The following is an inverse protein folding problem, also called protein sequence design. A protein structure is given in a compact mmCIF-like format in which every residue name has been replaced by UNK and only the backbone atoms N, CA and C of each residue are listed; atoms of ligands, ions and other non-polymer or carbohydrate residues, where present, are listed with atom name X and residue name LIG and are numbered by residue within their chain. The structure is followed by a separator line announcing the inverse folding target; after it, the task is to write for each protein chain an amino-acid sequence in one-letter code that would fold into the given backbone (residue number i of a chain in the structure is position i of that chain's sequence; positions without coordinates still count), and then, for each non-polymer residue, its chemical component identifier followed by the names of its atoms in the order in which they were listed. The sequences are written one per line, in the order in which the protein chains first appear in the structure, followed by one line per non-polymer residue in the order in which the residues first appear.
data_IF_598446205138
#
_entry.id   IF_598446205138
#
_cell.length_a   1.000
_cell.length_b   1.000
_cell.length_c   1.000
_cell.angle_alpha   90.00
_cell.angle_beta   90.00
_cell.angle_gamma   90.00
#
_symmetry.space_group_name_H-M   'P 1'
#
loop_
_entity.id
_entity.type
_entity.pdbx_description
1 polymer ?
#
# COMPACT_ATOMS: atom_id res chain seq x y z
N UNK A 1 6.24 -25.62 18.69
CA UNK A 1 5.22 -24.50 18.42
C UNK A 1 3.90 -25.35 18.20
N UNK A 2 2.95 -24.90 18.93
CA UNK A 2 1.38 -24.87 18.49
C UNK A 2 0.70 -24.46 17.52
N UNK A 3 -0.26 -25.10 17.21
CA UNK A 3 -1.12 -24.92 15.42
C UNK A 3 -1.92 -23.40 15.76
N UNK A 4 -1.85 -22.91 17.51
CA UNK A 4 -2.70 -21.63 17.76
C UNK A 4 -1.36 -20.35 17.47
N UNK A 5 -0.03 -21.19 17.70
CA UNK A 5 0.93 -20.47 17.62
C UNK A 5 1.83 -19.82 16.60
N UNK A 6 1.29 -20.75 15.54
CA UNK A 6 2.11 -20.97 14.55
C UNK A 6 1.00 -19.86 13.18
N UNK A 7 -0.78 -20.24 13.06
CA UNK A 7 -1.37 -19.16 12.69
C UNK A 7 -1.45 -17.92 13.37
N UNK A 8 -0.83 -17.37 14.28
CA UNK A 8 -0.38 -16.06 14.57
C UNK A 8 0.47 -15.43 14.42
N UNK A 9 1.37 -16.18 14.07
CA UNK A 9 3.27 -16.10 13.26
C UNK A 9 2.79 -15.96 11.80
N UNK A 10 2.03 -16.54 11.07
CA UNK A 10 1.63 -16.66 9.77
C UNK A 10 0.66 -15.27 9.37
N UNK A 11 0.03 -14.65 10.13
CA UNK A 11 -0.91 -14.02 10.15
C UNK A 11 -0.31 -12.59 10.30
N UNK A 12 0.42 -12.70 11.11
CA UNK A 12 1.87 -11.25 11.47
C UNK A 12 2.59 -10.96 10.56
N UNK A 13 3.11 -12.47 9.57
CA UNK A 13 4.13 -12.57 8.69
C UNK A 13 3.42 -12.18 7.23
N UNK A 14 2.65 -12.50 7.19
CA UNK A 14 1.48 -11.91 6.22
C UNK A 14 0.98 -10.13 6.21
N UNK A 15 1.01 -9.90 7.46
CA UNK A 15 1.10 -8.15 7.58
C UNK A 15 2.32 -7.53 7.37
N UNK A 16 3.32 -8.01 7.82
CA UNK A 16 4.88 -7.46 7.57
C UNK A 16 5.02 -7.03 5.94
N UNK A 17 4.98 -8.12 5.45
CA UNK A 17 4.74 -8.53 3.65
C UNK A 17 3.87 -7.46 3.17
N UNK A 18 2.51 -7.10 3.65
CA UNK A 18 1.84 -6.40 2.82
C UNK A 18 1.43 -5.21 3.67
N UNK A 19 2.14 -5.05 4.66
CA UNK A 19 2.10 -2.95 5.01
C UNK A 19 3.29 -2.13 4.19
N UNK A 20 2.56 -0.93 4.20
CA UNK A 20 2.85 -0.48 3.27
C UNK A 20 4.32 0.34 3.79
N UNK A 21 4.98 0.90 3.37
CA UNK A 21 6.43 1.14 3.54
C UNK A 21 6.66 2.57 3.53
N UNK A 22 6.90 3.07 5.19
CA UNK A 22 7.07 4.39 5.18
C UNK A 22 9.12 4.51 5.80
N UNK A 23 9.14 5.79 5.10
CA UNK A 23 10.56 6.24 4.94
C UNK A 23 11.01 6.23 6.70
N UNK A 24 10.03 6.18 7.61
CA UNK A 24 10.81 5.57 9.16
C UNK A 24 10.72 4.12 9.11
N UNK A 25 10.31 3.45 8.54
CA UNK A 25 11.19 2.02 8.82
C UNK A 25 12.05 1.81 8.33
N UNK A 26 13.03 2.39 7.60
CA UNK A 26 14.14 2.37 6.69
C UNK A 26 14.83 2.36 7.53
N UNK A 27 16.01 1.55 7.77
CA UNK A 27 16.98 2.11 8.37
C UNK A 27 18.53 2.02 7.10
N UNK A 28 18.90 3.23 7.06
CA UNK A 28 20.52 2.85 5.93
C UNK A 28 21.24 2.13 6.07
N UNK A 29 21.96 0.63 5.23
CA UNK A 29 22.08 0.12 5.45
C UNK A 29 23.91 -0.18 6.43
N UNK A 30 24.43 1.04 6.01
CA UNK A 30 25.53 1.53 6.95
C UNK A 30 25.69 1.63 8.14
N UNK A 31 24.66 2.20 8.92
CA UNK A 31 24.22 1.99 10.28
C UNK A 31 24.14 0.91 11.08
N UNK A 32 23.88 -0.20 10.12
CA UNK A 32 24.05 -1.60 10.40
C UNK A 32 25.14 -2.14 10.15
N UNK A 33 25.80 -1.77 9.36
CA UNK A 33 27.35 -2.27 8.86
C UNK A 33 28.12 -2.63 11.00
N UNK A 34 28.22 -1.76 11.49
CA UNK A 34 28.58 -1.69 12.21
C UNK A 34 28.35 -2.42 13.70
N UNK A 35 27.08 -2.90 13.33
CA UNK A 35 26.13 -4.05 14.17
C UNK A 35 26.34 -5.00 13.81
N UNK A 36 26.96 -5.45 12.74
CA UNK A 36 26.51 -6.73 12.09
C UNK A 36 27.99 -7.46 11.88
N UNK A 37 28.56 -8.66 11.87
CA UNK A 37 29.45 -9.49 11.58
C UNK A 37 29.63 -9.26 10.18
N UNK A 38 30.42 -9.51 9.71
CA UNK A 38 30.99 -9.55 7.92
C UNK A 38 29.70 -8.48 6.77
N UNK A 39 28.33 -8.21 7.77
CA UNK A 39 27.58 -7.40 6.46
C UNK A 39 28.12 -6.47 5.65
N UNK A 40 29.18 -5.81 6.04
CA UNK A 40 29.93 -5.08 5.12
C UNK A 40 30.33 -5.51 4.20
N UNK A 41 30.58 -6.56 4.08
CA UNK A 41 31.82 -7.25 2.82
C UNK A 41 30.47 -8.02 1.90
N UNK A 42 29.25 -8.32 2.66
CA UNK A 42 28.31 -9.28 1.84
C UNK A 42 27.31 -7.88 0.85
N UNK A 43 27.61 -6.72 1.91
CA UNK A 43 26.92 -5.36 1.01
C UNK A 43 27.77 -5.03 0.00
N UNK A 44 29.31 -4.80 0.02
CA UNK A 44 30.32 -4.49 -1.15
C UNK A 44 30.06 -5.62 -2.18
N UNK A 45 30.02 -6.92 -1.86
CA UNK A 45 29.78 -8.15 -3.22
C UNK A 45 28.62 -7.78 -3.68
N UNK A 46 27.61 -7.45 -2.81
CA UNK A 46 25.74 -6.91 -3.56
C UNK A 46 26.14 -5.93 -4.24
N UNK A 47 26.88 -4.65 -3.99
CA UNK A 47 26.87 -3.50 -5.02
C UNK A 47 27.78 -4.20 -5.96
N UNK A 48 28.82 -4.73 -5.90
CA UNK A 48 29.69 -5.15 -7.47
C UNK A 48 28.86 -6.00 -8.07
N UNK A 49 27.76 -6.93 -8.03
CA UNK A 49 27.21 -8.15 -8.31
C UNK A 49 25.93 -7.48 -9.28
N UNK A 50 25.28 -6.32 -8.56
CA UNK A 50 23.92 -5.72 -8.50
C UNK A 50 24.57 -4.10 -9.92
N UNK A 51 25.70 -4.00 -9.61
CA UNK A 51 26.97 -2.36 -10.22
C UNK A 51 26.00 -1.51 -10.13
N UNK A 52 25.99 -1.31 -8.76
CA UNK A 52 25.66 -0.13 -7.71
C UNK A 52 26.94 0.73 -7.25
N UNK A 53 26.66 1.93 -7.79
CA UNK A 53 27.40 3.02 -7.22
C UNK A 53 28.05 3.14 -5.87
N UNK A 54 27.14 2.50 -4.96
CA UNK A 54 27.35 2.46 -4.13
C UNK A 54 26.41 1.94 -3.06
N UNK A 55 26.50 2.22 -1.84
CA UNK A 55 25.23 1.32 -0.56
C UNK A 55 24.36 2.64 -0.02
N UNK A 56 23.98 3.89 -0.68
CA UNK A 56 22.81 4.79 -0.11
C UNK A 56 21.88 4.61 -0.22
N UNK A 57 21.44 3.66 -1.31
CA UNK A 57 19.44 3.08 -1.58
C UNK A 57 19.83 2.16 -1.03
N UNK A 58 20.50 1.26 -0.10
CA UNK A 58 20.30 -0.22 0.36
C UNK A 58 19.93 0.30 2.14
N UNK A 59 18.62 -0.75 2.45
CA UNK A 59 18.26 -0.26 3.58
C UNK A 59 17.50 -1.49 4.39
N UNK A 60 17.91 -1.46 5.66
CA UNK A 60 17.56 -2.59 6.43
C UNK A 60 15.99 -2.09 6.91
N UNK A 61 15.11 -3.08 6.87
CA UNK A 61 13.68 -2.80 7.27
C UNK A 61 13.26 -3.13 8.76
N UNK A 62 13.09 -1.70 9.36
CA UNK A 62 13.04 -2.43 11.23
C UNK A 62 11.28 -2.94 11.36
N UNK A 63 11.07 -3.50 11.98
CA UNK A 63 9.72 -4.42 12.73
C UNK A 63 9.55 -5.41 11.83
N UNK A 64 10.64 -5.93 10.98
CA UNK A 64 10.11 -7.06 9.83
C UNK A 64 10.71 -8.24 10.90
N UNK A 65 9.35 -9.11 11.07
CA UNK A 65 9.93 -10.69 11.13
C UNK A 65 10.90 -11.80 10.98
N UNK A 66 11.68 -11.14 9.34
CA UNK A 66 12.29 -11.61 8.93
C UNK A 66 13.45 -10.10 8.82
N UNK A 67 14.78 -10.49 8.78
CA UNK A 67 15.97 -10.05 8.33
C UNK A 67 16.04 -8.91 7.72
N UNK A 68 15.23 -8.31 7.06
CA UNK A 68 14.90 -8.02 5.25
C UNK A 68 15.74 -6.70 5.13
N UNK A 69 16.67 -6.94 3.81
CA UNK A 69 17.25 -5.96 3.64
C UNK A 69 16.96 -5.43 1.73
N UNK A 70 16.92 -4.21 1.92
CA UNK A 70 15.74 -3.40 0.70
C UNK A 70 16.45 -2.76 -0.36
N UNK A 71 16.40 -2.48 -1.39
CA UNK A 71 16.78 -1.51 -2.24
C UNK A 71 15.54 -0.58 -2.64
N UNK A 72 15.93 0.59 -2.35
CA UNK A 72 14.87 2.08 -2.83
C UNK A 72 16.23 3.18 -2.84
N UNK A 73 15.14 3.31 -4.48
CA UNK A 73 15.59 4.75 -4.60
C UNK A 73 14.59 5.17 -5.68
N UNK A 74 15.01 6.37 -6.01
CA UNK A 74 14.08 7.40 -6.23
C UNK A 74 12.63 6.57 -7.28
N UNK A 75 13.12 5.50 -8.00
CA UNK A 75 11.79 4.90 -8.87
C UNK A 75 11.67 3.51 -8.57
N UNK A 76 12.51 2.85 -8.10
CA UNK A 76 12.74 1.49 -7.74
C UNK A 76 12.79 1.05 -6.36
N UNK A 77 11.65 -0.05 -6.50
CA UNK A 77 12.08 -0.49 -4.70
C UNK A 77 12.27 -2.24 -5.15
N UNK A 78 12.65 -2.85 -4.01
CA UNK A 78 13.24 -4.48 -4.03
C UNK A 78 13.84 -4.65 -2.55
N UNK A 79 12.88 -6.16 -2.43
CA UNK A 79 13.34 -6.74 -1.43
C UNK A 79 14.45 -8.09 -1.67
N UNK A 80 15.66 -8.15 -0.73
CA UNK A 80 16.33 -9.29 -0.85
C UNK A 80 15.97 -10.05 0.00
N UNK A 81 15.61 -11.46 -0.34
CA UNK A 81 15.28 -12.54 0.73
C UNK A 81 16.67 -13.22 1.52
N UNK A 82 18.10 -12.18 0.74
CA UNK A 82 19.19 -13.52 0.72
C UNK A 82 20.13 -12.56 0.56
N UNK A 83 21.18 -11.93 1.03
CA UNK A 83 22.57 -11.45 0.82
C UNK A 83 23.45 -12.65 -0.43
N UNK A 84 23.26 -14.04 0.10
CA UNK A 84 24.46 -14.73 -0.31
C UNK A 84 24.88 -14.50 -1.53
N UNK A 85 26.30 -14.62 -2.25
CA UNK A 85 26.46 -14.27 -3.38
C UNK A 85 25.73 -14.91 -4.49
N UNK A 86 25.60 -16.38 -4.71
CA UNK A 86 24.96 -17.48 -5.37
C UNK A 86 23.65 -17.26 -5.56
N UNK A 87 22.86 -16.68 -4.63
CA UNK A 87 21.30 -16.34 -4.36
C UNK A 87 21.27 -15.13 -5.61
N UNK A 88 22.20 -13.96 -5.21
CA UNK A 88 21.80 -12.79 -5.59
C UNK A 88 23.26 -13.01 -7.14
N UNK A 89 23.53 -14.07 -7.93
CA UNK A 89 24.09 -14.02 -9.45
C UNK A 89 23.11 -14.68 -9.92
N UNK A 90 22.29 -15.76 -9.70
CA UNK A 90 21.61 -16.42 -10.42
C UNK A 90 20.30 -16.31 -10.61
N UNK A 91 19.45 -15.51 -9.39
CA UNK A 91 18.34 -15.03 -9.63
C UNK A 91 17.44 -13.12 -9.68
N UNK A 92 18.76 -12.81 -9.02
CA UNK A 92 18.44 -11.47 -8.83
C UNK A 92 18.80 -10.50 -9.67
N UNK A 93 20.20 -10.82 -10.05
CA UNK A 93 21.47 -9.58 -10.89
C UNK A 93 20.63 -9.20 -11.95
N UNK A 94 20.39 -10.00 -12.74
CA UNK A 94 20.11 -9.72 -14.20
C UNK A 94 18.38 -9.00 -14.34
N UNK A 95 17.47 -9.60 -13.58
CA UNK A 95 15.79 -9.30 -13.24
C UNK A 95 16.34 -8.06 -12.70
N UNK A 96 16.89 -7.68 -11.32
CA UNK A 96 16.94 -6.48 -10.81
C UNK A 96 17.32 -5.25 -11.67
N UNK A 97 18.38 -5.22 -12.72
CA UNK A 97 19.20 -4.38 -13.26
C UNK A 97 18.29 -3.98 -14.41
N UNK A 98 17.72 -4.76 -15.38
CA UNK A 98 16.56 -4.98 -15.57
C UNK A 98 15.72 -3.56 -15.33
N UNK A 99 15.27 -4.34 -14.42
CA UNK A 99 14.17 -3.78 -13.94
C UNK A 99 13.84 -2.84 -13.36
N UNK A 100 15.07 -2.45 -12.49
CA UNK A 100 15.78 -0.48 -12.38
C UNK A 100 15.81 0.41 -13.77
N UNK A 101 16.34 -0.64 -14.71
CA UNK A 101 16.57 0.68 -15.98
C UNK A 101 14.82 0.68 -16.41
N UNK A 102 13.98 -0.44 -16.31
CA UNK A 102 12.84 -0.04 -16.70
C UNK A 102 12.12 1.19 -16.04
N UNK A 103 12.41 0.79 -14.67
CA UNK A 103 11.82 2.29 -14.25
C UNK A 103 12.23 3.64 -14.13
N UNK A 104 13.66 3.41 -14.21
CA UNK A 104 14.31 4.77 -14.38
C UNK A 104 13.31 5.47 -15.69
N UNK A 105 13.52 4.74 -16.48
CA UNK A 105 13.17 5.25 -18.17
C UNK A 105 11.37 6.02 -17.93
N UNK A 106 10.34 4.96 -17.25
CA UNK A 106 9.19 5.30 -16.74
C UNK A 106 9.27 6.43 -16.13
N UNK A 107 10.25 6.89 -15.01
CA UNK A 107 10.27 8.14 -14.66
C UNK A 107 10.85 9.29 -15.44
N UNK A 108 11.68 9.00 -15.77
CA UNK A 108 11.82 10.18 -17.36
C UNK A 108 10.82 10.50 -17.90
N UNK A 109 10.19 9.39 -18.60
CA UNK A 109 9.28 9.75 -19.41
C UNK A 109 7.76 10.24 -18.29
N UNK A 110 7.93 9.75 -17.50
CA UNK A 110 6.82 10.50 -16.61
C UNK A 110 5.37 10.02 -16.53
N UNK A 111 5.89 8.96 -16.60
CA UNK A 111 4.68 7.80 -17.11
C UNK A 111 4.51 7.26 -15.40
N UNK A 112 3.74 8.22 -14.50
CA UNK A 112 3.53 7.42 -13.26
C UNK A 112 2.88 6.12 -12.75
N UNK A 113 2.11 6.02 -13.65
CA UNK A 113 1.23 4.55 -13.61
C UNK A 113 1.67 3.36 -13.85
N UNK A 114 2.39 3.38 -14.48
CA UNK A 114 3.49 2.54 -15.12
C UNK A 114 4.67 2.33 -14.44
N UNK A 115 5.10 3.49 -13.80
CA UNK A 115 6.26 3.08 -12.41
C UNK A 115 5.54 2.63 -10.83
N UNK A 116 4.30 3.14 -10.76
CA UNK A 116 3.87 2.37 -9.78
C UNK A 116 3.30 0.74 -9.57
N UNK A 117 2.73 0.47 -11.06
CA UNK A 117 2.44 -0.49 -11.66
C UNK A 117 3.90 -1.87 -11.22
N UNK A 118 5.01 -1.45 -11.85
CA UNK A 118 6.21 -1.73 -12.16
C UNK A 118 6.88 -2.28 -10.51
N UNK A 119 6.26 -1.43 -9.23
CA UNK A 119 6.83 -1.46 -8.40
C UNK A 119 6.01 -2.43 -7.37
N UNK A 120 6.53 -3.15 -6.31
CA UNK A 120 5.59 -3.85 -4.96
C UNK A 120 4.73 -2.90 -4.59
N UNK A 121 3.38 -3.34 -4.43
CA UNK A 121 2.00 -2.37 -4.35
C UNK A 121 2.80 -1.57 -2.90
N UNK A 122 3.58 -2.39 -2.38
CA UNK A 122 3.82 -1.60 -0.56
C UNK A 122 5.04 -0.60 -0.72
N UNK A 123 5.21 -0.14 -1.65
CA UNK A 123 5.85 1.34 -1.66
C UNK A 123 4.97 2.46 -2.89
N UNK A 124 4.29 1.78 -3.34
CA UNK A 124 2.95 2.87 -3.66
C UNK A 124 2.93 4.25 -3.28
N UNK A 125 2.40 4.60 -1.74
CA UNK A 125 2.68 5.72 -1.57
C UNK A 125 3.56 6.45 -1.14
N UNK A 126 4.95 5.84 -0.75
CA UNK A 126 6.05 6.35 -0.91
C UNK A 126 6.42 7.18 -2.05
N UNK A 127 6.45 6.01 -3.22
CA UNK A 127 6.62 6.61 -4.74
C UNK A 127 5.70 7.71 -5.07
N UNK A 128 4.35 8.09 -4.82
CA UNK A 128 3.40 9.12 -5.18
C UNK A 128 3.38 10.02 -4.27
N UNK A 129 4.22 10.06 -3.04
CA UNK A 129 3.93 11.17 -2.32
C UNK A 129 6.04 11.88 -2.75
N UNK A 130 6.84 10.72 -2.92
CA UNK A 130 8.02 11.53 -3.28
C UNK A 130 7.81 12.20 -4.79
N UNK A 131 7.17 12.04 -5.59
CA UNK A 131 7.14 12.33 -7.20
C UNK A 131 5.77 13.56 -6.73
N UNK A 132 4.94 13.83 -6.09
CA UNK A 132 3.56 14.58 -5.71
C UNK A 132 3.77 15.30 -6.98
N UNK A 133 4.30 16.41 -6.75
CA UNK A 133 4.79 17.84 -7.21
C UNK A 133 5.02 17.81 -8.77
N UNK A 134 5.48 16.08 -9.26
CA UNK A 134 5.87 15.65 -10.66
C UNK A 134 4.48 15.53 -11.55
N UNK A 135 3.72 14.96 -10.60
CA UNK A 135 2.17 14.22 -11.30
C UNK A 135 1.62 14.80 -11.88
N UNK A 136 1.10 14.90 -13.11
CA UNK A 136 0.00 16.08 -13.31
C UNK A 136 -1.12 16.44 -12.54
N UNK A 137 -1.97 17.25 -12.73
CA UNK A 137 -2.93 17.29 -11.07
C UNK A 137 -4.18 16.15 -12.00
N UNK A 138 -4.69 16.49 -13.25
CA UNK A 138 -5.44 15.59 -14.02
C UNK A 138 -5.45 13.88 -13.40
N UNK A 139 -4.05 13.30 -12.95
CA UNK A 139 -3.74 12.26 -13.26
C UNK A 139 -4.05 11.66 -11.89
N UNK A 140 -3.56 12.80 -10.76
CA UNK A 140 -3.42 12.45 -9.28
C UNK A 140 -4.51 11.46 -8.68
N UNK A 141 -6.02 12.10 -8.93
CA UNK A 141 -6.99 11.11 -7.86
C UNK A 141 -6.85 9.72 -8.76
N UNK A 142 -6.61 9.18 -10.15
CA UNK A 142 -6.49 7.96 -10.60
C UNK A 142 -5.64 7.58 -9.90
N UNK A 143 -4.30 7.55 -10.01
CA UNK A 143 -3.08 7.27 -9.80
C UNK A 143 -3.35 6.99 -8.00
N UNK A 144 -4.22 7.36 -7.52
CA UNK A 144 -4.11 7.08 -5.83
C UNK A 144 -5.36 6.25 -5.66
N UNK A 145 -6.36 6.44 -6.19
CA UNK A 145 -6.95 5.51 -6.31
C UNK A 145 -6.70 4.11 -6.73
N UNK A 146 -6.18 3.96 -7.95
CA UNK A 146 -5.11 2.81 -8.44
C UNK A 146 -3.80 2.42 -7.30
N UNK A 147 -3.32 2.97 -6.32
CA UNK A 147 -2.36 2.52 -5.62
C UNK A 147 -3.52 2.71 -4.11
N UNK A 148 -3.95 2.83 -3.59
CA UNK A 148 -4.99 2.49 -2.58
C UNK A 148 -5.90 1.25 -2.76
N UNK A 149 -6.55 1.57 -3.82
CA UNK A 149 -7.19 -0.11 -4.33
C UNK A 149 -6.60 -1.55 -4.39
N UNK A 150 -4.96 -0.93 -4.79
CA UNK A 150 -3.96 -2.35 -4.06
C UNK A 150 -3.42 -2.67 -2.66
N UNK A 151 -3.49 -1.64 -1.81
CA UNK A 151 -2.92 -1.49 -0.97
C UNK A 151 -3.68 -2.04 0.31
N UNK A 152 -2.75 -2.71 0.92
CA UNK A 152 -3.99 -3.95 2.55
C UNK A 152 -3.79 -2.53 3.74
N UNK A 153 -2.95 -2.15 4.20
CA UNK A 153 -2.48 -1.44 5.10
C UNK A 153 -1.53 -0.37 5.08
N UNK A 154 -1.18 0.76 6.10
CA UNK A 154 -0.45 1.68 6.28
C UNK A 154 -1.37 3.21 5.86
N UNK A 155 -2.84 3.02 5.82
CA UNK A 155 -3.46 4.15 5.43
C UNK A 155 -3.36 5.37 6.22
N UNK A 156 -2.69 4.86 7.95
CA UNK A 156 -2.52 5.78 9.30
C UNK A 156 -1.39 6.87 8.79
N UNK A 157 -0.70 6.52 7.75
CA UNK A 157 0.53 7.18 7.73
C UNK A 157 0.63 7.84 6.84
N UNK A 158 -0.36 8.10 5.92
CA UNK A 158 -1.12 8.88 4.68
C UNK A 158 -1.24 10.33 5.49
N UNK A 159 -0.48 11.58 4.56
CA UNK A 159 -0.45 12.97 4.81
C UNK A 159 -2.10 13.45 4.72
N UNK A 160 -3.23 13.80 5.82
CA UNK A 160 -4.70 13.71 5.58
C UNK A 160 -4.59 14.62 4.74
N UNK A 161 -4.07 15.72 4.94
CA UNK A 161 -4.07 17.26 4.11
C UNK A 161 -3.90 17.04 2.45
N UNK A 162 -2.99 16.02 2.01
CA UNK A 162 -3.25 15.82 0.77
C UNK A 162 -3.96 14.78 0.16
N UNK A 163 -4.40 13.53 0.78
CA UNK A 163 -5.44 12.89 0.78
C UNK A 163 -6.80 13.72 0.61
N UNK A 164 -7.20 14.74 1.34
CA UNK A 164 -8.49 15.73 1.29
C UNK A 164 -7.99 16.40 -0.02
N UNK A 165 -7.15 16.62 -0.42
CA UNK A 165 -6.85 17.52 -1.86
C UNK A 165 -7.16 16.68 -2.87
N UNK A 166 -6.53 15.32 -2.66
CA UNK A 166 -6.83 14.32 -3.80
C UNK A 166 -8.05 13.88 -4.03
N UNK A 167 -8.73 13.41 -3.17
CA UNK A 167 -10.26 13.58 -2.97
C UNK A 167 -11.43 14.53 -3.56
N UNK A 168 -10.68 15.86 -3.74
CA UNK A 168 -11.44 16.68 -3.62
C UNK A 168 -11.35 17.11 -5.59
N UNK A 169 -10.44 16.49 -5.83
CA UNK A 169 -10.50 16.59 -7.22
C UNK A 169 -11.59 15.35 -8.03
N UNK A 170 -11.57 16.26 -9.55
CA UNK A 170 -13.20 15.45 -10.19
C UNK A 170 -12.35 14.17 -10.09
N UNK A 171 -13.30 13.75 -9.98
CA UNK A 171 -13.78 12.07 -10.02
C UNK A 171 -13.10 11.13 -12.13
N UNK A 172 -12.53 10.74 -11.95
CA UNK A 172 -11.97 9.71 -13.21
C UNK A 172 -13.54 9.09 -13.84
N UNK A 173 -13.60 9.28 -14.94
CA UNK A 173 -14.58 8.11 -15.49
C UNK A 173 -14.49 6.72 -15.14
N UNK A 174 -13.73 5.99 -15.36
CA UNK A 174 -13.23 4.58 -14.71
C UNK A 174 -13.79 4.49 -13.23
N UNK A 175 -13.26 5.73 -12.41
CA UNK A 175 -14.01 5.72 -10.49
C UNK A 175 -15.22 6.41 -10.37
N UNK A 176 -16.24 6.55 -11.22
CA UNK A 176 -17.17 7.27 -11.16
C UNK A 176 -18.66 5.93 -10.67
N UNK A 177 -19.62 6.25 -9.57
CA UNK A 177 -20.39 5.12 -9.37
C UNK A 177 -20.97 5.03 -10.94
N UNK A 178 -21.67 4.31 -11.10
CA UNK A 178 -22.78 3.61 -12.21
C UNK A 178 -23.49 4.14 -11.89
N UNK A 179 -24.65 4.37 -13.15
CA UNK A 179 -25.84 5.16 -13.01
C UNK A 179 -26.83 4.41 -12.63
N UNK A 180 -26.75 3.55 -12.59
CA UNK A 180 -27.59 2.42 -12.00
C UNK A 180 -28.63 2.42 -10.61
N UNK A 181 -27.24 3.09 -9.71
CA UNK A 181 -27.08 3.29 -8.58
C UNK A 181 -28.38 4.84 -8.35
N UNK A 182 -29.62 4.83 -8.93
CA UNK A 182 -30.52 5.69 -8.82
C UNK A 182 -30.60 6.20 -7.97
N UNK A 183 -30.07 6.16 -6.96
CA UNK A 183 -30.63 6.90 -5.80
C UNK A 183 -29.85 8.00 -5.21
N UNK A 184 -30.70 9.10 -4.75
CA UNK A 184 -29.39 10.14 -4.76
C UNK A 184 -29.32 10.07 -3.22
N UNK A 185 -29.72 9.29 -2.35
CA UNK A 185 -28.81 8.83 -1.13
C UNK A 185 -28.44 7.08 -0.68
N UNK A 186 -27.23 6.71 -0.94
CA UNK A 186 -26.88 5.41 -0.81
C UNK A 186 -26.69 5.12 0.41
N UNK A 187 -27.30 3.45 0.25
CA UNK A 187 -27.34 2.97 1.42
C UNK A 187 -25.71 1.82 1.51
N UNK A 188 -24.37 1.99 2.44
CA UNK A 188 -23.32 1.83 2.36
C UNK A 188 -23.19 1.18 3.89
N UNK A 189 -22.06 0.03 3.68
CA UNK A 189 -21.66 -0.71 4.76
C UNK A 189 -20.08 -0.63 5.06
N UNK A 190 -19.72 -0.90 6.33
CA UNK A 190 -18.23 -1.15 6.26
C UNK A 190 -18.12 -2.49 7.49
N UNK A 191 -17.25 -3.29 6.79
CA UNK A 191 -16.70 -4.34 8.06
C UNK A 191 -15.36 -3.44 8.87
N UNK A 192 -15.89 -3.57 10.18
CA UNK A 192 -14.78 -3.30 10.86
C UNK A 192 -14.35 -4.26 11.71
N UNK A 193 -13.05 -5.26 11.53
CA UNK A 193 -12.45 -6.11 12.08
C UNK A 193 -11.37 -5.53 13.48
N UNK A 194 -10.42 -5.82 13.95
CA UNK A 194 -9.50 -5.86 14.71
C UNK A 194 -7.98 -4.97 14.51
N UNK A 195 -8.42 -5.00 13.71
CA UNK A 195 -6.85 -4.32 12.59
C UNK A 195 -7.25 -2.99 11.56
N UNK A 196 -8.72 -3.04 11.61
CA UNK A 196 -9.05 -2.01 10.33
C UNK A 196 -9.00 -0.42 11.24
N UNK A 197 -9.36 0.30 10.30
CA UNK A 197 -9.62 1.89 10.72
C UNK A 197 -11.25 2.40 11.43
N UNK A 198 -11.04 2.85 12.16
CA UNK A 198 -12.38 2.67 12.98
C UNK A 198 -13.29 3.35 12.11
N UNK A 199 -14.52 2.77 11.97
CA UNK A 199 -15.46 3.46 10.99
C UNK A 199 -15.56 5.12 10.99
N UNK A 200 -15.58 6.00 11.70
CA UNK A 200 -15.39 7.29 11.73
C UNK A 200 -14.65 7.98 11.32
N UNK A 201 -13.64 7.15 11.03
CA UNK A 201 -12.41 7.91 10.89
C UNK A 201 -12.05 7.38 9.42
N UNK A 202 -12.78 6.35 9.23
CA UNK A 202 -12.48 5.44 7.50
C UNK A 202 -13.20 6.32 5.83
N UNK A 203 -12.43 6.23 5.04
CA UNK A 203 -12.54 6.35 3.63
C UNK A 203 -13.34 5.19 3.10
N UNK A 204 -13.54 4.37 3.33
CA UNK A 204 -13.66 2.90 2.60
C UNK A 204 -14.84 2.29 3.44
N UNK A 205 -15.94 2.66 2.36
CA UNK A 205 -16.94 1.64 2.54
C UNK A 205 -17.86 0.97 1.22
N UNK A 206 -18.72 0.29 1.54
CA UNK A 206 -18.93 -1.16 -0.03
C UNK A 206 -20.63 -0.57 0.05
N UNK A 207 -20.74 -0.79 -1.32
CA UNK A 207 -22.21 -0.52 -1.48
C UNK A 207 -23.03 -2.60 -1.04
N UNK A 208 -22.19 -3.13 -0.87
CA UNK A 208 -22.42 -4.13 -0.20
C UNK A 208 -22.10 -4.92 0.65
N UNK A 209 -23.20 -5.33 1.55
CA UNK A 209 -23.44 -5.39 2.94
C UNK A 209 -22.65 -7.09 3.23
N UNK A 210 -22.62 -7.78 2.25
CA UNK A 210 -21.44 -9.58 1.85
C UNK A 210 -20.35 -9.18 1.83
N UNK A 211 -19.80 -8.07 1.30
CA UNK A 211 -18.15 -7.48 1.36
C UNK A 211 -17.87 -6.78 2.41
N UNK A 212 -19.09 -6.07 3.22
CA UNK A 212 -18.80 -6.02 4.29
C UNK A 212 -18.50 -6.66 5.53
N UNK A 213 -19.33 -7.85 5.41
CA UNK A 213 -19.16 -9.18 6.19
C UNK A 213 -18.53 -10.14 6.33
N UNK A 214 -17.72 -9.83 5.16
CA UNK A 214 -16.61 -10.33 5.03
C UNK A 214 -15.13 -9.92 5.38
N UNK A 215 -14.99 -8.55 5.17
CA UNK A 215 -13.93 -7.89 5.72
C UNK A 215 -14.19 -7.92 7.32
N UNK A 216 -15.27 -7.69 8.03
CA UNK A 216 -15.81 -7.80 9.26
C UNK A 216 -15.31 -8.94 10.02
N UNK A 217 -15.13 -10.48 9.44
CA UNK A 217 -14.56 -11.74 9.60
C UNK A 217 -13.38 -12.11 9.29
N UNK A 218 -12.53 -11.68 8.43
CA UNK A 218 -11.46 -12.02 7.69
C UNK A 218 -10.31 -12.26 8.73
N UNK A 219 -10.31 -11.77 9.79
CA UNK A 219 -9.27 -12.33 10.87
C UNK A 219 -9.55 -12.63 11.89
N UNK A 220 -10.65 -12.46 12.05
CA UNK A 220 -11.20 -13.14 13.74
C UNK A 220 -12.82 -13.17 13.64
N UNK A 221 -13.64 -13.75 13.82
CA UNK A 221 -15.10 -14.13 13.82
C UNK A 221 -15.70 -13.29 14.72
N UNK A 222 -15.45 -12.06 15.12
CA UNK A 222 -15.63 -11.15 16.32
C UNK A 222 -15.65 -9.75 15.71
N UNK A 223 -15.77 -9.70 14.28
CA UNK A 223 -15.87 -8.18 13.34
C UNK A 223 -17.14 -7.96 13.86
N UNK A 224 -17.35 -6.41 13.22
CA UNK A 224 -18.77 -5.58 13.54
C UNK A 224 -19.04 -5.40 12.11
N UNK A 225 -20.00 -4.88 11.84
CA UNK A 225 -20.52 -4.23 10.41
C UNK A 225 -21.14 -3.14 10.85
N UNK A 226 -21.12 -1.81 10.33
CA UNK A 226 -21.78 -0.87 10.45
C UNK A 226 -22.46 -0.78 9.03
N UNK A 227 -24.15 -0.01 9.18
CA UNK A 227 -24.91 0.72 7.86
C UNK A 227 -25.08 1.99 7.94
N UNK A 228 -24.54 2.67 7.56
CA UNK A 228 -24.51 4.20 7.03
C UNK A 228 -25.41 4.31 6.01
N UNK A 229 -25.51 5.55 5.69
CA UNK A 229 -25.78 6.10 4.34
C UNK A 229 -25.44 7.39 4.01
N UNK A 230 -25.03 7.38 2.29
CA UNK A 230 -24.50 9.02 1.60
C UNK A 230 -24.96 9.36 0.83
N UNK A 231 -24.70 10.94 0.49
CA UNK A 231 -25.03 11.46 -0.79
C UNK A 231 -24.37 10.90 -1.74
N UNK A 232 -25.34 10.46 -2.87
CA UNK A 232 -24.39 10.24 -4.19
C UNK A 232 -23.63 11.43 -4.36
N UNK A 233 -23.84 12.35 -4.70
CA UNK A 233 -22.59 13.62 -4.73
C UNK A 233 -21.66 13.57 -4.13
N UNK A 234 -20.98 13.56 -2.81
CA UNK A 234 -20.59 13.05 -2.24
C UNK A 234 -19.46 12.19 -2.36
N UNK A 235 -19.81 11.27 -3.29
CA UNK A 235 -19.04 9.58 -3.37
C UNK A 235 -17.96 10.33 -4.23
N UNK A 236 -16.63 10.38 -3.56
CA UNK A 236 -15.36 10.85 -4.22
C UNK A 236 -14.07 9.49 -4.62
N UNK A 237 -14.96 8.24 -4.79
CA UNK A 237 -14.48 7.34 -6.10
C UNK A 237 -15.13 6.17 -6.02
N UNK A 238 -15.28 5.22 -7.04
CA UNK A 238 -16.38 3.98 -6.84
C UNK A 238 -14.86 2.64 -7.47
N UNK A 239 -15.02 1.71 -6.76
CA UNK A 239 -13.87 0.40 -7.47
C UNK A 239 -15.06 -0.60 -7.00
N UNK A 240 -15.06 -1.00 -8.64
CA UNK A 240 -16.03 -1.95 -8.83
C UNK A 240 -16.04 -3.46 -7.95
N UNK A 241 -14.51 -3.68 -8.00
CA UNK A 241 -14.20 -5.26 -7.31
C UNK A 241 -15.19 -5.47 -6.23
N UNK A 242 -14.97 -4.28 -5.16
CA UNK A 242 -15.88 -4.59 -3.91
C UNK A 242 -16.94 -3.68 -3.74
N UNK A 243 -17.33 -3.53 -4.66
CA UNK A 243 -18.31 -2.07 -4.82
C UNK A 243 -18.27 -1.33 -3.63
N UNK A 244 -17.04 -1.32 -3.88
CA UNK A 244 -16.42 0.25 -2.58
C UNK A 244 -16.39 1.69 -3.53
N UNK A 245 -17.12 2.66 -2.49
CA UNK A 245 -17.01 3.77 -2.75
C UNK A 245 -16.66 4.33 -1.60
N UNK A 246 -15.49 5.38 -1.53
CA UNK A 246 -14.77 6.50 -1.03
C UNK A 246 -15.41 7.65 -0.67
N UNK A 247 -15.19 8.06 0.65
CA UNK A 247 -16.66 8.95 0.94
C UNK A 247 -15.39 9.80 2.38
N UNK A 248 -15.25 10.85 2.46
CA UNK A 248 -15.23 11.46 3.72
C UNK A 248 -16.07 11.00 5.28
N UNK A 249 -15.20 10.89 6.31
CA UNK A 249 -16.05 9.98 7.28
C UNK A 249 -17.33 10.97 7.77
N UNK A 250 -16.80 12.25 7.82
CA UNK A 250 -18.31 13.13 8.81
C UNK A 250 -19.04 13.76 7.82
N UNK A 251 -19.32 13.12 6.40
CA UNK A 251 -20.78 13.00 5.11
C UNK A 251 -21.37 11.67 5.34
N UNK A 252 -21.07 10.96 5.80
CA UNK A 252 -21.82 9.13 6.30
C UNK A 252 -22.91 10.04 7.80
N UNK A 253 -24.03 9.63 7.67
CA UNK A 253 -25.11 9.64 8.85
C UNK A 253 -26.04 8.50 8.74
N UNK A 254 -27.11 8.14 9.63
CA UNK A 254 -27.64 7.33 9.89
C UNK A 254 -27.18 6.14 9.87
N UNK A 255 -25.54 6.01 10.91
CA UNK A 255 -25.00 4.56 11.01
C UNK A 255 -25.38 4.20 12.54
N UNK A 256 -25.46 2.80 11.84
CA UNK A 256 -25.77 1.89 13.30
C UNK A 256 -25.35 0.85 12.93
N UNK A 257 -25.05 -0.06 14.05
CA UNK A 257 -24.85 -1.17 14.18
C UNK A 257 -25.28 -2.58 13.47
N UNK A 258 -24.78 -3.13 12.87
CA UNK A 258 -25.67 -4.33 11.82
C UNK A 258 -25.25 -5.58 13.20
N UNK A 259 -26.19 -6.44 13.34
CA UNK A 259 -26.13 -7.81 13.95
C UNK A 259 -25.32 -8.67 13.20
N UNK A 260 -23.78 -9.30 13.20
CA UNK A 260 -23.59 -9.95 12.29
C UNK A 260 -24.20 -11.47 12.57
#
# INVERSE_FOLDING_TARGET
MTQKSFKVFMDRMFQDQHNNISSTGLIPVNQMMEQKPNLKQRIDVLCELLQLPDNKNLYYRLNSLLEEYVYLDDCFYFTFWSLEKDYIEQFVSSGFRKKREYCKQLLKDKNFEKLFFANDKVVGFLLFELHYDQIPLEDRKALFIHIYSRSEYGFAELDVEMVEEILLLPTPEEFKLPSEADSAVLTIYRGQGSKSTHYDEALSWTLSEEVARFFANRFSENGTVYRGKVKRENVRGYIEREEEVLVFPEIVFDIEKVRV
#
